data_IF_972939731449
#
_entry.id   IF_972939731449
#
_cell.length_a   1.000
_cell.length_b   1.000
_cell.length_c   1.000
_cell.angle_alpha   90.00
_cell.angle_beta   90.00
_cell.angle_gamma   90.00
#
_symmetry.space_group_name_H-M   'P 1'
#
loop_
_entity.id
_entity.type
_entity.pdbx_description
1 polymer ?
#
# COMPACT_ATOMS: atom_id res chain seq x y z
N UNK A 1 11.47 -7.22 -14.73
CA UNK A 1 11.06 -6.33 -13.77
C UNK A 1 10.61 -6.20 -12.53
N UNK A 2 9.65 -5.07 -12.30
CA UNK A 2 8.73 -5.58 -11.29
C UNK A 2 7.74 -6.26 -11.74
N UNK A 3 7.20 -7.06 -11.46
CA UNK A 3 6.21 -7.95 -12.17
C UNK A 3 5.21 -8.26 -11.36
N UNK A 4 6.07 -8.21 -9.95
CA UNK A 4 4.71 -8.57 -8.77
C UNK A 4 5.27 -8.01 -7.94
N UNK A 5 3.95 -7.12 -7.39
CA UNK A 5 4.43 -5.81 -6.60
C UNK A 5 3.20 -6.18 -5.27
N UNK A 6 4.04 -6.31 -4.14
CA UNK A 6 3.17 -6.24 -3.13
C UNK A 6 2.82 -4.96 -1.90
N UNK A 7 1.94 -4.50 -1.76
CA UNK A 7 1.82 -3.18 -0.85
C UNK A 7 1.09 -3.61 0.58
N UNK A 8 1.83 -3.21 1.11
CA UNK A 8 1.37 -3.76 2.71
C UNK A 8 1.19 -1.81 3.57
N UNK A 9 0.03 -2.13 4.30
CA UNK A 9 -0.57 -1.31 5.40
C UNK A 9 -0.33 -2.33 6.68
N UNK A 10 -0.39 -1.55 7.60
CA UNK A 10 -1.30 -2.40 8.85
C UNK A 10 -2.18 -3.11 8.86
N UNK A 11 -3.33 -2.63 9.22
CA UNK A 11 -4.86 -3.35 9.17
C UNK A 11 -5.41 -3.89 7.28
N UNK A 12 -4.52 -3.74 6.43
CA UNK A 12 -4.65 -4.26 5.06
C UNK A 12 -6.51 -3.38 4.75
N UNK A 13 -7.08 -2.50 5.17
CA UNK A 13 -8.21 -2.13 5.09
C UNK A 13 -8.15 -0.46 4.47
N UNK A 14 -6.98 0.15 5.18
CA UNK A 14 -7.22 1.85 4.57
C UNK A 14 -6.23 2.13 3.55
N UNK A 15 -4.89 1.60 3.98
CA UNK A 15 -4.03 2.51 2.72
C UNK A 15 -3.71 1.34 1.85
N UNK A 16 -2.81 0.38 2.18
CA UNK A 16 -3.02 -0.71 1.09
C UNK A 16 -3.57 -1.21 -0.12
N UNK A 17 -5.06 -1.07 0.06
CA UNK A 17 -6.37 -1.35 -0.75
C UNK A 17 -6.00 -0.09 -1.80
N UNK A 18 -6.01 1.03 -1.69
CA UNK A 18 -6.41 2.10 -2.19
C UNK A 18 -5.05 1.97 -3.21
N UNK A 19 -4.04 1.83 -2.45
CA UNK A 19 -2.92 1.67 -3.51
C UNK A 19 -2.44 0.84 -4.25
N UNK A 20 -3.25 -0.35 -4.17
CA UNK A 20 -3.17 -1.88 -4.78
C UNK A 20 -4.27 -1.29 -5.71
N UNK A 21 -5.22 -0.59 -5.34
CA UNK A 21 -6.39 -0.45 -7.01
C UNK A 21 -5.73 1.09 -7.56
N UNK A 22 -4.81 1.56 -7.36
CA UNK A 22 -4.32 2.36 -7.85
C UNK A 22 -3.40 2.33 -8.92
N UNK A 23 -2.66 1.26 -8.47
CA UNK A 23 -1.43 0.49 -9.72
C UNK A 23 -2.01 0.01 -10.08
N UNK A 24 -3.32 -1.11 -9.95
CA UNK A 24 -3.55 -2.18 -11.06
C UNK A 24 -3.98 -0.95 -12.21
N UNK A 25 -4.79 -0.14 -11.94
CA UNK A 25 -5.16 0.80 -12.98
C UNK A 25 -4.71 1.46 -14.20
N UNK A 26 -2.90 1.69 -13.24
CA UNK A 26 -1.90 2.42 -14.10
C UNK A 26 -1.17 1.17 -14.68
N UNK A 27 -1.30 0.31 -13.61
CA UNK A 27 -0.04 -1.10 -14.64
C UNK A 27 -1.37 -2.14 -14.54
N UNK A 28 -2.15 -2.22 -15.60
CA UNK A 28 -2.39 -4.01 -15.55
C UNK A 28 -2.25 -5.16 -15.99
N UNK A 29 -0.58 -4.87 -16.80
CA UNK A 29 -0.48 -6.12 -16.70
C UNK A 29 0.60 -6.66 -15.96
N UNK A 30 0.52 -6.14 -14.50
CA UNK A 30 1.56 -6.21 -13.48
C UNK A 30 0.55 -7.12 -12.45
N UNK A 31 1.33 -8.03 -11.63
CA UNK A 31 0.45 -8.73 -10.60
C UNK A 31 1.27 -7.81 -9.12
N UNK A 32 -0.57 -7.13 -9.26
CA UNK A 32 -0.68 -6.13 -7.90
C UNK A 32 -1.37 -6.75 -6.50
N UNK A 33 -0.80 -6.61 -5.39
CA UNK A 33 -1.39 -7.33 -4.25
C UNK A 33 -1.32 -6.56 -3.38
N UNK A 34 -2.07 -6.73 -2.19
CA UNK A 34 -1.80 -6.35 -1.32
C UNK A 34 -2.42 -6.91 0.50
N UNK A 35 -2.04 -6.87 1.32
CA UNK A 35 -1.61 -7.68 2.83
C UNK A 35 -1.37 -6.75 3.57
N UNK A 36 -1.78 -6.91 5.31
CA UNK A 36 -1.16 -6.37 6.43
C UNK A 36 -0.73 -7.00 7.00
N UNK A 37 0.17 -6.45 8.25
CA UNK A 37 1.32 -6.33 9.19
C UNK A 37 0.50 -7.48 10.56
N UNK A 38 -0.92 -6.14 10.18
CA UNK A 38 -1.82 -6.65 11.65
C UNK A 38 -2.96 -6.81 10.90
N UNK A 39 -3.61 -7.83 10.24
CA UNK A 39 -4.44 -7.87 9.42
C UNK A 39 -5.86 -8.13 10.20
N UNK A 40 -6.67 -6.85 9.66
CA UNK A 40 -8.22 -7.37 10.19
C UNK A 40 -8.71 -8.29 9.08
N UNK A 41 -8.24 -9.65 9.02
CA UNK A 41 -8.52 -10.23 7.83
C UNK A 41 -10.34 -10.64 7.72
N UNK A 42 -10.46 -10.62 6.75
CA UNK A 42 -11.78 -10.69 6.15
C UNK A 42 -12.39 -9.47 5.90
N UNK A 43 -12.11 -8.75 6.37
CA UNK A 43 -12.53 -7.37 6.61
C UNK A 43 -12.69 -6.37 5.26
N UNK A 44 -13.47 -5.55 4.67
CA UNK A 44 -13.56 -4.46 3.56
C UNK A 44 -12.40 -3.66 3.55
N UNK A 45 -12.49 -3.00 2.42
CA UNK A 45 -11.67 -1.51 2.90
C UNK A 45 -12.92 -0.71 3.78
N UNK A 46 -11.95 0.43 4.87
CA UNK A 46 -12.77 1.17 5.96
C UNK A 46 -13.67 2.20 4.90
N UNK A 47 -14.82 2.29 5.35
CA UNK A 47 -15.83 3.22 4.90
C UNK A 47 -15.48 4.40 4.18
N UNK A 48 -14.67 5.12 4.98
CA UNK A 48 -14.28 6.66 4.36
C UNK A 48 -13.30 6.39 3.30
N UNK A 49 -12.31 5.40 3.43
CA UNK A 49 -11.41 5.01 2.42
C UNK A 49 -12.07 5.01 1.37
N UNK A 50 -13.00 4.00 1.37
CA UNK A 50 -13.58 3.08 0.58
C UNK A 50 -14.36 4.34 -0.41
N UNK A 51 -14.97 4.64 0.26
CA UNK A 51 -16.10 6.87 0.16
C UNK A 51 -14.86 7.09 -1.16
N UNK A 52 -13.72 7.30 -0.75
CA UNK A 52 -12.50 8.72 -1.33
C UNK A 52 -12.34 7.92 -2.48
N UNK A 53 -11.65 6.58 -2.66
CA UNK A 53 -11.79 5.64 -3.45
C UNK A 53 -12.35 5.45 -4.51
N UNK A 54 -14.04 5.21 -4.02
CA UNK A 54 -14.72 5.57 -5.19
C UNK A 54 -14.91 6.51 -5.89
N UNK A 55 -15.23 7.56 -5.15
CA UNK A 55 -15.28 8.86 -5.63
C UNK A 55 -14.24 9.01 -6.82
N UNK A 56 -12.91 8.69 -6.82
CA UNK A 56 -11.73 8.76 -8.19
C UNK A 56 -12.07 7.67 -9.08
N UNK A 57 -13.01 6.70 -9.26
CA UNK A 57 -13.28 5.06 -9.69
C UNK A 57 -12.38 4.43 -9.71
N UNK A 58 -12.06 4.45 -8.66
CA UNK A 58 -11.78 3.03 -8.21
C UNK A 58 -12.52 1.60 -7.96
N UNK A 59 -12.32 0.67 -8.01
CA UNK A 59 -13.33 -0.37 -7.59
C UNK A 59 -12.28 -1.53 -6.38
N UNK A 60 -12.81 -1.35 -5.79
CA UNK A 60 -12.10 -1.50 -4.11
C UNK A 60 -13.30 -2.33 -3.40
N UNK A 61 -14.38 -2.82 -3.96
CA UNK A 61 -15.32 -3.61 -3.59
C UNK A 61 -15.49 -4.67 -2.87
N UNK A 62 -14.40 -5.57 -3.69
CA UNK A 62 -14.20 -7.01 -3.78
C UNK A 62 -12.89 -7.62 -2.79
N UNK A 63 -12.46 -6.17 -2.19
CA UNK A 63 -11.42 -6.48 -0.98
C UNK A 63 -11.44 -6.93 0.21
N UNK A 64 -10.65 -7.90 0.68
CA UNK A 64 -10.57 -8.68 1.99
C UNK A 64 -8.91 -8.75 2.25
N UNK A 65 -9.18 -8.09 3.51
CA UNK A 65 -8.12 -7.64 4.09
C UNK A 65 -7.21 -9.26 4.52
N UNK A 66 -5.96 -9.47 4.29
CA UNK A 66 -5.26 -10.97 4.19
C UNK A 66 -4.00 -10.57 5.11
N UNK A 67 -3.74 -11.42 5.87
CA UNK A 67 -2.26 -11.25 6.57
C UNK A 67 -1.37 -11.55 6.07
N UNK A 68 -0.32 -10.65 6.40
CA UNK A 68 1.08 -11.43 5.23
C UNK A 68 1.90 -12.32 5.74
N UNK A 69 2.06 -13.17 4.72
CA UNK A 69 3.09 -14.07 4.92
C UNK A 69 4.66 -14.34 4.27
N UNK A 70 5.22 -14.94 4.70
CA UNK A 70 6.94 -15.12 4.22
C UNK A 70 6.74 -15.18 3.04
N UNK A 71 5.62 -16.70 2.36
CA UNK A 71 5.64 -16.49 0.73
C UNK A 71 5.19 -15.48 0.11
N UNK A 72 4.65 -14.82 0.83
CA UNK A 72 4.42 -13.22 0.04
C UNK A 72 5.74 -12.22 -0.47
N UNK A 73 5.69 -12.38 1.03
CA UNK A 73 7.41 -11.60 0.66
C UNK A 73 8.42 -11.88 0.08
N UNK A 74 8.48 -13.20 -0.10
CA UNK A 74 9.69 -13.65 -0.78
C UNK A 74 9.15 -13.66 -2.20
N UNK A 75 7.89 -14.03 -2.69
CA UNK A 75 7.63 -13.78 -4.36
C UNK A 75 7.61 -12.38 -4.83
N UNK A 76 7.62 -11.97 -3.82
CA UNK A 76 6.86 -10.79 -4.49
C UNK A 76 8.51 -9.58 -5.51
N UNK A 77 8.75 -8.90 -6.28
CA UNK A 77 9.79 -8.38 -7.09
C UNK A 77 10.00 -7.10 -6.23
N UNK A 78 8.96 -6.44 -5.55
CA UNK A 78 9.21 -5.57 -5.14
C UNK A 78 7.80 -5.25 -3.88
N UNK A 79 8.36 -4.93 -2.84
CA UNK A 79 7.52 -4.27 -1.55
C UNK A 79 7.47 -2.73 -1.43
N UNK A 80 5.99 -2.63 -1.57
CA UNK A 80 6.13 -1.18 -0.44
C UNK A 80 4.90 -0.90 0.81
N UNK A 81 5.86 -0.36 1.66
CA UNK A 81 5.49 0.04 2.67
C UNK A 81 5.06 1.32 3.05
N UNK A 82 4.44 1.81 4.33
CA UNK A 82 3.99 3.33 4.39
C UNK A 82 4.90 3.72 5.37
N UNK A 83 5.83 3.20 5.96
CA UNK A 83 6.64 3.72 7.23
C UNK A 83 7.60 2.62 7.09
N UNK A 84 9.09 3.51 8.00
CA UNK A 84 10.32 3.10 8.22
C UNK A 84 10.05 1.66 9.18
N UNK A 85 9.05 2.35 10.34
CA UNK A 85 8.44 1.16 11.15
C UNK A 85 8.07 -0.54 10.64
N UNK A 86 7.33 0.00 9.80
CA UNK A 86 6.45 -1.37 8.58
C UNK A 86 8.35 -2.35 8.14
N UNK A 87 9.04 -1.33 7.37
CA UNK A 87 10.03 -1.55 6.76
C UNK A 87 11.11 -2.67 7.66
N UNK A 88 11.11 -2.62 8.68
CA UNK A 88 12.05 -3.15 9.63
C UNK A 88 11.19 -4.43 9.91
N UNK A 89 9.74 -4.48 10.11
CA UNK A 89 8.95 -5.20 10.41
C UNK A 89 9.02 -6.75 9.18
N UNK A 90 8.90 -5.90 8.13
CA UNK A 90 9.19 -7.20 6.80
C UNK A 90 10.73 -7.36 7.16
N UNK A 91 11.72 -6.89 7.17
CA UNK A 91 12.56 -7.44 7.97
C UNK A 91 13.01 -8.53 8.82
N UNK A 92 12.06 -7.80 9.93
CA UNK A 92 11.53 -9.18 11.11
C UNK A 92 11.37 -10.50 10.72
N UNK A 93 10.58 -10.23 9.85
CA UNK A 93 9.96 -11.17 8.83
C UNK A 93 10.41 -12.25 7.70
N UNK A 94 11.38 -11.75 7.28
CA UNK A 94 12.13 -12.19 5.93
C UNK A 94 13.03 -11.20 5.71
N UNK A 95 14.64 -10.94 6.45
CA UNK A 95 15.04 -10.58 6.05
C UNK A 95 15.68 -10.22 4.52
N UNK A 96 15.90 -11.51 4.23
CA UNK A 96 16.21 -11.00 2.42
C UNK A 96 15.63 -10.84 1.84
N UNK A 97 14.26 -9.71 2.14
CA UNK A 97 13.21 -9.45 1.65
C UNK A 97 13.44 -7.74 2.25
N UNK A 98 14.38 -7.39 2.63
CA UNK A 98 14.97 -5.89 2.90
C UNK A 98 15.12 -4.92 1.55
N UNK A 99 16.30 -5.23 0.98
CA UNK A 99 16.16 -5.32 -0.18
C UNK A 99 15.46 -5.04 -1.16
N UNK A 100 14.32 -5.37 -0.94
CA UNK A 100 13.43 -5.19 -2.22
C UNK A 100 11.81 -4.41 -1.53
N UNK A 101 12.55 -3.82 -0.05
CA UNK A 101 11.50 -3.08 0.51
C UNK A 101 11.53 -1.89 0.51
N UNK A 102 10.60 -0.74 -0.11
CA UNK A 102 10.61 0.50 -0.40
C UNK A 102 9.38 1.21 0.45
N UNK A 103 9.90 2.27 0.58
CA UNK A 103 8.64 3.31 0.92
C UNK A 103 7.93 3.46 -0.13
N UNK A 104 6.39 3.49 -0.28
CA UNK A 104 5.82 4.13 -0.75
C UNK A 104 5.51 5.74 -1.23
N UNK A 105 6.13 6.40 -0.51
CA UNK A 105 6.53 7.61 -0.07
C UNK A 105 7.85 8.29 -0.46
N UNK A 106 8.74 7.26 -0.78
CA UNK A 106 9.69 7.25 -1.23
C UNK A 106 9.82 8.33 -2.38
N UNK A 107 9.69 8.78 -3.06
CA UNK A 107 9.91 9.74 -4.53
C UNK A 107 9.03 11.13 -3.69
N UNK A 108 7.97 11.34 -2.96
CA UNK A 108 7.64 12.44 -2.84
C UNK A 108 8.58 13.78 -2.02
N UNK A 109 8.24 14.85 -1.80
CA UNK A 109 9.11 15.75 -0.99
C UNK A 109 10.38 15.88 -2.09
N UNK A 110 10.28 16.22 -3.46
CA UNK A 110 11.31 16.21 -3.76
C UNK A 110 12.67 15.24 -3.92
N UNK A 111 11.80 13.74 -3.78
CA UNK A 111 12.94 12.36 -3.55
C UNK A 111 13.85 12.60 -2.80
N UNK A 112 13.46 13.40 -1.11
CA UNK A 112 14.05 13.22 0.18
C UNK A 112 12.92 12.08 1.14
N UNK A 113 11.62 11.65 0.51
CA UNK A 113 10.93 10.59 0.75
C UNK A 113 10.12 11.18 1.97
N UNK A 114 8.72 10.84 2.49
CA UNK A 114 7.96 10.83 3.62
C UNK A 114 7.47 9.25 3.75
N UNK A 115 6.97 9.46 5.16
CA UNK A 115 5.92 8.01 5.65
C UNK A 115 4.73 8.72 5.53
N UNK A 116 3.57 7.88 4.72
CA UNK A 116 2.25 7.80 5.20
C UNK A 116 1.46 7.75 6.05
N UNK A 117 0.91 8.59 6.98
CA UNK A 117 0.30 8.69 8.16
C UNK A 117 -1.08 7.41 8.02
N UNK A 118 -1.19 6.67 9.40
CA UNK A 118 -2.11 6.10 9.29
C UNK A 118 -3.74 6.66 9.59
N UNK A 119 -4.58 6.77 9.24
CA UNK A 119 -6.02 7.76 9.16
C UNK A 119 -6.61 7.00 9.89
N UNK A 120 -6.54 5.45 10.00
CA UNK A 120 -7.82 4.55 10.75
C UNK A 120 -7.67 5.29 12.42
N UNK A 121 -9.41 5.25 12.24
CA UNK A 121 -9.92 6.10 13.65
C UNK A 121 -9.40 7.64 13.66
N UNK A 122 -9.33 8.03 12.56
CA UNK A 122 -9.70 9.73 13.22
C UNK A 122 -10.15 9.80 12.01
N UNK A 123 -10.23 11.47 11.96
CA UNK A 123 -11.00 12.46 11.04
C UNK A 123 -11.41 12.11 9.75
N UNK A 124 -12.50 12.51 9.25
CA UNK A 124 -12.62 12.51 7.74
C UNK A 124 -11.10 13.43 6.82
N UNK A 125 -10.97 14.22 7.28
CA UNK A 125 -9.49 15.32 6.86
C UNK A 125 -8.86 14.73 7.00
N UNK A 126 -8.21 13.78 8.38
CA UNK A 126 -7.19 12.93 8.21
C UNK A 126 -7.46 11.52 7.02
N UNK A 127 -8.49 10.97 6.58
CA UNK A 127 -8.40 10.15 5.48
C UNK A 127 -8.43 11.01 4.63
N UNK A 128 -8.61 12.31 3.84
CA UNK A 128 -8.57 13.04 2.55
C UNK A 128 -7.50 13.21 2.31
N UNK A 129 -6.50 13.62 3.57
CA UNK A 129 -5.06 14.30 3.06
C UNK A 129 -4.30 13.09 2.90
N UNK A 130 -4.45 11.77 3.62
CA UNK A 130 -3.93 10.51 3.26
C UNK A 130 -3.97 10.07 1.85
N UNK A 131 -5.52 10.29 1.63
CA UNK A 131 -6.10 9.74 0.10
C UNK A 131 -5.47 10.55 -0.84
N UNK A 132 -4.92 11.47 -0.51
CA UNK A 132 -3.96 12.39 -1.85
C UNK A 132 -2.60 12.08 -1.53
N UNK A 133 -2.14 11.68 -0.36
CA UNK A 133 -0.77 11.42 -0.66
C UNK A 133 -0.50 10.13 -0.90
N UNK A 134 -1.62 9.07 -0.76
CA UNK A 134 -1.46 8.06 -1.89
C UNK A 134 -1.08 7.96 -3.20
N UNK A 135 -2.21 8.98 -4.29
CA UNK A 135 -2.30 9.53 -5.45
C UNK A 135 -0.99 10.08 -5.71
N UNK A 136 -0.37 11.05 -5.58
CA UNK A 136 0.81 11.39 -5.39
C UNK A 136 1.73 10.41 -5.65
N UNK A 137 1.86 9.78 -4.42
CA UNK A 137 3.04 8.82 -4.06
C UNK A 137 3.15 7.20 -5.21
N UNK A 138 2.06 7.19 -5.62
CA UNK A 138 1.75 6.13 -6.76
C UNK A 138 2.08 6.66 -7.64
N UNK A 139 1.48 8.02 -7.99
CA UNK A 139 1.80 8.45 -9.37
C UNK A 139 3.40 8.37 -9.84
N UNK A 140 4.10 9.03 -8.43
CA UNK A 140 5.35 8.98 -8.49
C UNK A 140 6.32 7.33 -8.81
N UNK A 141 5.79 6.50 -8.12
CA UNK A 141 6.32 4.97 -8.14
C UNK A 141 5.98 4.55 -10.02
N UNK A 142 4.84 4.67 -10.19
CA UNK A 142 4.58 4.49 -11.71
C UNK A 142 5.50 5.16 -12.59
N UNK A 143 5.83 6.13 -12.58
CA UNK A 143 7.01 7.07 -13.24
C UNK A 143 8.47 6.24 -13.64
N UNK A 144 8.52 5.39 -12.12
CA UNK A 144 9.39 4.56 -12.13
C UNK A 144 9.69 3.26 -12.49
N UNK A 145 8.25 2.84 -12.51
CA UNK A 145 7.98 1.30 -13.29
C UNK A 145 7.73 1.08 -14.36
#
# INVERSE_FOLDING_TARGET
MFQRILVLCTGNICRSPVVEALLRQALPERDISSAGLGALVGQGVEPTARELAEADGLDVHAHQARQVTQEMLQSADLILVMSEGQRRAVADLAPAALGKTMLIGRWLDGGKGREIPDPYRKSREAFEHVHELLKEATAAWVSKL
#
